data_IF_031975341454
#
_entry.id   IF_031975341454
#
_cell.length_a   1.000
_cell.length_b   1.000
_cell.length_c   1.000
_cell.angle_alpha   90.00
_cell.angle_beta   90.00
_cell.angle_gamma   90.00
#
_symmetry.space_group_name_H-M   'P 1'
#
loop_
_entity.id
_entity.type
_entity.pdbx_description
1 polymer ?
#
# COMPACT_ATOMS: atom_id res chain seq x y z
N UNK A 1 -4.07 -2.50 6.57
CA UNK A 1 -4.21 -0.94 7.15
C UNK A 1 -3.46 -0.23 5.46
N UNK A 2 -3.77 1.28 5.68
CA UNK A 2 -3.35 2.22 4.87
C UNK A 2 -2.93 3.53 5.91
N UNK A 3 -3.34 4.31 5.39
CA UNK A 3 -2.64 6.12 5.97
C UNK A 3 -3.54 6.28 6.75
N UNK A 4 -5.12 6.33 7.02
CA UNK A 4 -5.87 6.53 7.80
C UNK A 4 -5.98 6.34 8.62
N UNK A 5 -5.40 4.88 9.01
CA UNK A 5 -5.60 4.01 10.62
C UNK A 5 -4.33 4.82 11.54
N UNK A 6 -3.50 5.99 11.09
CA UNK A 6 -2.90 6.40 11.86
C UNK A 6 -3.14 8.12 11.90
N UNK A 7 -4.60 8.05 11.62
CA UNK A 7 -4.96 9.69 11.65
C UNK A 7 -5.55 10.03 13.40
N UNK A 8 -4.53 10.77 13.70
CA UNK A 8 -5.30 11.15 15.17
C UNK A 8 -4.05 9.76 16.06
N UNK A 9 -3.50 9.30 15.66
CA UNK A 9 -2.67 8.20 16.41
C UNK A 9 -0.98 8.23 15.83
N UNK A 10 -0.25 7.20 16.69
CA UNK A 10 1.14 7.44 16.43
C UNK A 10 1.74 6.30 14.92
N UNK A 11 2.60 6.74 14.03
CA UNK A 11 3.35 6.28 13.53
C UNK A 11 3.54 4.92 13.82
N UNK A 12 4.28 4.91 15.06
CA UNK A 12 4.57 3.57 15.74
C UNK A 12 3.90 2.80 15.96
N UNK A 13 2.43 2.78 16.27
CA UNK A 13 1.44 2.16 16.93
C UNK A 13 0.87 0.71 15.89
N UNK A 14 1.89 0.57 15.27
CA UNK A 14 1.38 -1.09 14.33
C UNK A 14 1.29 -2.30 15.64
N UNK A 15 2.20 -2.27 16.23
CA UNK A 15 1.95 -3.21 17.24
C UNK A 15 0.19 -3.67 17.82
N UNK A 16 -0.20 -2.76 17.82
CA UNK A 16 -1.63 -2.65 18.72
C UNK A 16 -2.59 -3.26 17.80
N UNK A 17 -2.50 -3.23 16.33
CA UNK A 17 -3.17 -3.73 15.41
C UNK A 17 -3.24 -5.17 15.42
N UNK A 18 -1.97 -6.21 15.64
CA UNK A 18 -1.25 -7.08 15.60
C UNK A 18 -2.08 -8.08 16.47
N UNK A 19 -2.14 -7.00 18.03
CA UNK A 19 -2.32 -7.30 19.04
C UNK A 19 -4.19 -7.48 18.85
N UNK A 20 -4.43 -6.65 18.18
CA UNK A 20 -6.37 -6.65 18.15
C UNK A 20 -6.70 -7.54 17.35
N UNK A 21 -5.41 -8.29 16.46
CA UNK A 21 -6.54 -9.02 15.54
C UNK A 21 -5.65 -10.69 16.27
N UNK A 22 -5.16 -10.69 17.42
CA UNK A 22 -5.15 -11.92 18.05
C UNK A 22 -6.04 -12.45 19.03
N UNK A 23 -6.33 -14.21 18.25
CA UNK A 23 -7.52 -14.40 18.80
C UNK A 23 -8.76 -14.61 18.19
N UNK A 24 -8.53 -13.82 17.43
CA UNK A 24 -9.84 -13.66 15.87
C UNK A 24 -9.33 -14.83 14.46
N UNK A 25 -10.62 -14.54 13.89
CA UNK A 25 -10.19 -14.70 12.70
C UNK A 25 -9.64 -14.02 11.58
N UNK A 26 -9.07 -12.93 11.85
CA UNK A 26 -8.09 -11.93 11.31
C UNK A 26 -6.58 -12.04 10.82
N UNK A 27 -6.45 -11.94 10.34
CA UNK A 27 -4.80 -12.03 9.62
C UNK A 27 -4.51 -10.66 9.53
N UNK A 28 -3.54 -9.83 10.59
CA UNK A 28 -2.84 -8.79 9.93
C UNK A 28 -1.62 -8.90 9.26
N UNK A 29 -1.76 -8.18 8.80
CA UNK A 29 -0.33 -8.68 7.35
C UNK A 29 0.47 -6.90 7.80
N UNK A 30 1.31 -6.88 8.28
CA UNK A 30 2.29 -5.58 7.96
C UNK A 30 3.75 -5.88 8.05
N UNK A 31 4.25 -6.61 6.62
CA UNK A 31 5.64 -6.85 6.42
C UNK A 31 5.48 -8.34 6.97
N UNK A 32 4.29 -9.18 6.49
CA UNK A 32 4.14 -10.54 6.87
C UNK A 32 3.68 -10.92 5.64
N UNK A 33 3.74 -12.43 6.07
CA UNK A 33 2.73 -13.66 4.92
C UNK A 33 2.04 -14.19 5.58
N UNK A 34 1.45 -14.70 5.21
CA UNK A 34 0.04 -15.99 5.75
C UNK A 34 -0.26 -17.02 4.18
N UNK A 35 -0.45 -18.14 4.79
CA UNK A 35 -0.63 -19.29 3.63
C UNK A 35 -1.90 -19.92 3.80
N UNK A 36 -3.00 -19.55 2.97
CA UNK A 36 -4.43 -20.23 3.07
C UNK A 36 -5.07 -20.71 1.86
N UNK A 37 -5.38 -22.21 1.79
CA UNK A 37 -5.72 -23.05 1.11
C UNK A 37 -4.44 -23.31 -0.52
N UNK A 38 -3.34 -22.75 -0.33
CA UNK A 38 -2.11 -23.20 -0.20
C UNK A 38 -1.81 -22.22 -1.16
N UNK A 39 -2.47 -20.85 -1.04
CA UNK A 39 -1.65 -19.42 -1.51
C UNK A 39 -1.40 -18.95 -0.79
N UNK A 40 0.02 -18.49 -0.80
CA UNK A 40 0.65 -17.71 -0.13
C UNK A 40 0.17 -15.78 -0.23
N UNK A 41 -0.19 -15.58 0.45
CA UNK A 41 -0.81 -13.73 0.95
C UNK A 41 0.42 -12.80 1.57
N UNK A 42 1.12 -11.94 0.82
CA UNK A 42 2.32 -10.67 1.38
C UNK A 42 1.37 -9.46 1.66
N UNK A 43 1.65 -9.35 2.74
CA UNK A 43 0.60 -7.96 2.85
C UNK A 43 2.02 -6.94 3.53
N UNK A 44 1.78 -5.60 2.86
CA UNK A 44 2.18 -4.17 4.18
C UNK A 44 1.64 -3.12 3.71
N UNK A 45 1.50 -2.26 4.18
CA UNK A 45 0.93 -0.80 4.00
C UNK A 45 1.76 -0.48 2.39
N UNK A 46 2.69 -1.00 2.25
CA UNK A 46 4.13 -0.46 1.26
C UNK A 46 4.51 1.15 1.52
N UNK A 47 3.68 1.82 1.98
CA UNK A 47 3.96 3.54 1.95
C UNK A 47 4.67 3.80 0.60
N UNK A 48 5.46 4.85 0.50
CA UNK A 48 6.13 5.32 -0.75
C UNK A 48 7.59 6.05 0.03
N UNK A 49 8.45 6.32 -1.03
CA UNK A 49 9.62 6.66 -0.72
C UNK A 49 9.67 8.43 -1.97
N UNK A 50 8.77 8.52 -2.24
CA UNK A 50 8.07 9.52 -2.96
C UNK A 50 9.26 9.64 -4.59
N UNK A 51 9.50 8.64 -5.01
CA UNK A 51 10.09 8.59 -6.10
C UNK A 51 11.41 9.13 -5.59
N UNK A 52 11.99 8.37 -4.93
CA UNK A 52 13.66 8.24 -4.51
C UNK A 52 13.58 9.93 -3.89
N UNK A 53 12.10 10.49 -3.42
CA UNK A 53 12.33 11.81 -2.54
C UNK A 53 12.33 12.76 -3.25
N UNK A 54 11.87 12.71 -4.50
CA UNK A 54 12.01 13.95 -5.17
C UNK A 54 10.88 14.75 -5.30
N UNK A 55 9.73 13.83 -4.66
CA UNK A 55 8.70 14.81 -4.25
C UNK A 55 8.41 14.83 -2.84
N UNK A 56 9.34 14.59 -2.16
CA UNK A 56 9.46 14.04 -0.91
C UNK A 56 8.47 15.55 0.11
N UNK A 57 9.21 16.61 -0.07
CA UNK A 57 8.95 17.76 0.64
C UNK A 57 7.28 18.49 -0.01
N UNK A 58 7.59 18.30 -1.31
CA UNK A 58 5.90 18.68 -1.44
C UNK A 58 5.01 17.98 -1.09
N UNK A 59 4.89 17.16 -0.80
CA UNK A 59 4.10 15.65 -0.43
C UNK A 59 4.27 16.23 1.40
N UNK A 60 4.92 16.35 2.03
CA UNK A 60 5.15 16.75 3.34
C UNK A 60 4.29 17.61 3.68
N UNK A 61 4.21 19.08 2.58
CA UNK A 61 3.02 20.37 2.76
C UNK A 61 1.93 19.93 2.72
N UNK A 62 1.77 19.34 1.60
CA UNK A 62 0.57 19.27 1.43
C UNK A 62 -0.49 18.21 1.61
N UNK A 63 0.37 17.12 1.67
CA UNK A 63 -0.61 15.87 2.22
C UNK A 63 -0.91 15.84 3.54
N UNK A 64 -2.15 15.39 3.78
CA UNK A 64 -3.09 15.60 4.93
C UNK A 64 -2.18 14.38 5.65
N UNK A 65 -1.92 13.23 5.63
CA UNK A 65 -0.80 12.54 6.24
C UNK A 65 0.56 12.80 7.37
N UNK A 66 0.72 13.69 6.64
CA UNK A 66 1.84 15.20 7.60
C UNK A 66 1.14 15.32 8.33
N UNK A 67 0.21 15.84 8.93
CA UNK A 67 -0.81 17.40 9.45
C UNK A 67 -1.46 15.91 10.40
N UNK A 68 -2.03 15.08 10.07
CA UNK A 68 -2.60 13.89 10.93
C UNK A 68 -2.06 13.04 11.64
N UNK A 69 -1.29 12.10 11.07
CA UNK A 69 -0.06 11.37 11.66
C UNK A 69 0.72 11.85 12.68
N UNK A 70 0.83 11.33 13.67
CA UNK A 70 2.22 11.77 14.94
C UNK A 70 3.03 10.83 14.43
N UNK A 71 4.43 11.53 15.07
CA UNK A 71 5.66 10.12 14.97
C UNK A 71 6.17 11.02 16.52
N UNK A 72 5.62 10.41 17.59
CA UNK A 72 6.07 10.46 19.12
C UNK A 72 7.63 10.48 19.31
N UNK A 73 8.27 9.69 18.95
CA UNK A 73 9.92 9.58 18.85
C UNK A 73 10.39 10.84 17.72
N UNK A 74 10.18 11.42 17.16
CA UNK A 74 10.63 12.10 16.16
C UNK A 74 11.20 13.50 17.56
N UNK A 75 12.06 14.29 17.39
CA UNK A 75 12.07 15.57 18.04
C UNK A 75 11.46 16.50 18.36
N UNK A 76 10.31 16.71 16.83
CA UNK A 76 9.32 17.74 17.37
C UNK A 76 7.91 17.10 17.33
N UNK A 77 7.54 15.52 17.67
CA UNK A 77 6.38 14.74 17.57
C UNK A 77 6.29 14.93 16.17
N UNK A 78 6.58 15.38 14.47
CA UNK A 78 6.09 15.40 13.23
C UNK A 78 6.64 14.29 12.76
N UNK A 79 5.68 13.68 11.90
CA UNK A 79 5.98 12.84 10.84
C UNK A 79 6.53 13.58 9.54
N UNK A 80 7.85 12.82 8.88
CA UNK A 80 8.56 13.70 8.10
C UNK A 80 8.76 12.42 6.93
N UNK A 81 8.72 13.49 5.53
CA UNK A 81 8.46 12.27 4.20
C UNK A 81 9.77 11.30 4.41
N UNK A 82 10.90 11.76 5.44
CA UNK A 82 11.66 10.38 5.24
C UNK A 82 11.95 9.27 6.11
N UNK A 83 10.73 9.58 6.99
CA UNK A 83 10.50 8.52 8.39
C UNK A 83 9.19 7.20 7.21
N UNK A 84 8.36 8.18 6.37
CA UNK A 84 7.41 7.20 5.52
C UNK A 84 8.59 6.79 4.38
N UNK A 85 9.32 7.48 3.81
CA UNK A 85 10.26 6.89 3.12
C UNK A 85 11.44 5.53 3.65
N UNK A 86 11.08 5.92 4.69
CA UNK A 86 12.37 4.53 5.39
C UNK A 86 11.35 3.39 5.48
N UNK A 87 9.98 3.09 6.41
CA UNK A 87 9.54 2.57 6.30
C UNK A 87 8.92 1.69 5.08
N UNK A 88 9.11 2.75 3.64
CA UNK A 88 8.63 1.67 2.54
C UNK A 88 10.11 1.14 2.04
N UNK A 89 10.95 1.34 1.98
CA UNK A 89 12.20 0.89 2.23
C UNK A 89 11.90 -0.38 2.51
N UNK A 90 12.25 -0.57 4.23
CA UNK A 90 12.01 -1.59 4.87
C UNK A 90 11.09 -2.52 4.32
N UNK A 91 10.14 -2.30 3.47
CA UNK A 91 8.65 -3.12 3.26
C UNK A 91 8.98 -3.70 2.16
N UNK A 92 9.51 -2.29 1.48
CA UNK A 92 9.98 -2.99 -0.53
C UNK A 92 11.20 -4.25 0.12
N UNK A 93 11.84 -3.62 1.00
CA UNK A 93 13.03 -5.21 1.23
C UNK A 93 12.76 -6.65 1.50
N UNK A 94 11.81 -6.85 2.70
CA UNK A 94 11.09 -7.40 2.84
C UNK A 94 10.23 -8.28 1.55
N UNK A 95 9.29 -7.70 0.93
CA UNK A 95 8.68 -7.70 -0.32
C UNK A 95 9.27 -8.64 -0.90
N UNK A 96 10.82 -7.80 -1.61
CA UNK A 96 11.55 -7.97 -2.65
C UNK A 96 11.85 -9.56 -1.88
N UNK A 97 12.04 -9.73 -1.19
CA UNK A 97 12.80 -10.82 -0.13
C UNK A 97 11.93 -12.58 -0.21
N UNK A 98 10.82 -11.93 -0.03
CA UNK A 98 9.51 -12.60 0.00
C UNK A 98 9.29 -13.43 -1.04
N UNK A 99 8.96 -12.69 -2.23
CA UNK A 99 8.95 -12.77 -3.86
C UNK A 99 9.77 -13.75 -4.38
N UNK A 100 10.88 -13.35 -4.04
CA UNK A 100 12.35 -14.25 -4.09
C UNK A 100 12.08 -15.45 -3.87
N UNK A 101 11.80 -15.47 -2.62
CA UNK A 101 11.54 -16.97 -2.10
C UNK A 101 10.85 -18.04 -2.33
N UNK A 102 11.20 -19.42 -3.32
CA UNK A 102 10.22 -20.19 -4.11
C UNK A 102 9.10 -20.39 -3.07
N UNK A 103 8.06 -20.56 -3.79
CA UNK A 103 7.08 -21.14 -3.35
C UNK A 103 6.29 -22.03 -4.18
N UNK A 104 5.52 -23.40 -4.37
CA UNK A 104 5.00 -24.17 -5.46
C UNK A 104 3.78 -23.61 -5.67
N UNK A 105 3.00 -22.69 -4.60
CA UNK A 105 1.34 -22.05 -4.96
C UNK A 105 1.87 -20.80 -5.71
N UNK A 106 0.68 -19.85 -5.80
CA UNK A 106 0.11 -18.56 -6.20
C UNK A 106 0.69 -17.92 -4.90
N UNK A 107 0.93 -16.87 -5.39
CA UNK A 107 1.28 -15.79 -4.62
C UNK A 107 0.64 -14.28 -5.11
N UNK A 108 0.28 -14.09 -4.00
CA UNK A 108 -0.95 -12.72 -3.51
C UNK A 108 0.00 -11.69 -3.03
N UNK A 109 0.14 -10.25 -3.51
CA UNK A 109 0.89 -9.33 -2.71
C UNK A 109 -0.93 -8.30 -2.46
N UNK A 110 -0.55 -7.80 -1.02
CA UNK A 110 -1.31 -6.86 -1.18
C UNK A 110 -1.45 -5.94 -0.09
N UNK A 111 -1.15 -5.07 -1.13
CA UNK A 111 -0.80 -3.25 -0.48
C UNK A 111 -1.90 -2.25 -0.34
N UNK A 112 -1.57 -1.20 0.51
CA UNK A 112 -2.47 0.25 0.50
C UNK A 112 -1.96 0.74 -0.68
N UNK A 113 -1.04 1.41 -0.28
CA UNK A 113 -0.31 2.05 -1.86
C UNK A 113 -0.31 1.50 -2.63
N UNK A 114 -0.95 2.27 -4.10
CA UNK A 114 -0.38 1.41 -5.23
C UNK A 114 0.86 1.03 -6.02
N UNK A 115 1.02 0.11 -6.63
CA UNK A 115 2.05 -0.24 -7.18
C UNK A 115 2.52 0.09 -8.53
N UNK A 116 2.21 1.14 -9.03
CA UNK A 116 2.47 1.76 -10.63
C UNK A 116 1.44 3.13 -10.86
N UNK A 117 2.36 3.73 -11.85
CA UNK A 117 1.95 5.00 -12.01
C UNK A 117 0.41 4.54 -13.03
N UNK A 118 0.23 3.04 -13.44
CA UNK A 118 -0.73 2.53 -14.23
C UNK A 118 -2.41 2.83 -13.44
N UNK A 119 -2.20 2.80 -12.23
CA UNK A 119 -3.49 3.15 -11.26
C UNK A 119 -3.50 4.02 -10.99
N UNK A 120 -2.75 5.40 -11.33
CA UNK A 120 -3.10 6.83 -11.22
C UNK A 120 -3.87 7.64 -11.88
N UNK A 121 -5.13 7.41 -11.73
CA UNK A 121 -5.95 8.38 -12.62
C UNK A 121 -5.51 9.76 -13.54
N UNK A 122 -5.49 9.53 -14.99
CA UNK A 122 -5.10 10.74 -16.21
C UNK A 122 -5.56 12.00 -15.44
N UNK A 123 -6.51 12.61 -15.07
CA UNK A 123 -6.40 13.81 -14.43
C UNK A 123 -5.09 14.30 -13.17
N UNK A 124 -4.93 13.49 -12.57
CA UNK A 124 -3.50 13.32 -11.31
C UNK A 124 -2.11 13.21 -12.29
N UNK A 125 -2.43 12.91 -13.60
CA UNK A 125 -0.74 12.99 -14.35
C UNK A 125 0.02 13.99 -14.01
N UNK A 126 1.05 14.14 -13.45
CA UNK A 126 2.21 15.01 -13.29
C UNK A 126 1.90 16.04 -12.20
N UNK A 127 1.14 15.39 -11.25
CA UNK A 127 0.80 15.89 -10.23
C UNK A 127 2.00 16.12 -9.35
N UNK A 128 2.62 17.54 -8.52
CA UNK A 128 3.81 17.41 -7.49
C UNK A 128 3.91 16.73 -6.62
N UNK A 129 2.78 16.08 -6.01
CA UNK A 129 2.18 14.83 -5.07
C UNK A 129 2.13 13.28 -5.44
N UNK A 130 2.02 13.34 -6.59
CA UNK A 130 1.78 12.04 -7.28
C UNK A 130 2.76 11.14 -6.17
N UNK A 131 3.85 11.04 -6.00
CA UNK A 131 4.18 10.20 -4.93
C UNK A 131 4.34 9.63 -3.72
N UNK A 132 2.80 10.35 -3.25
CA UNK A 132 2.25 9.96 -2.37
C UNK A 132 1.54 9.09 -2.73
N UNK A 133 0.67 8.17 -3.62
CA UNK A 133 -0.30 8.27 -3.92
C UNK A 133 0.38 6.10 -4.93
N UNK A 134 1.27 6.52 -5.28
CA UNK A 134 2.09 5.16 -5.60
C UNK A 134 3.17 5.02 -5.65
N UNK A 135 3.99 3.63 -6.23
CA UNK A 135 5.71 3.57 -6.22
C UNK A 135 5.66 2.81 -7.55
N UNK A 136 6.97 3.12 -7.88
CA UNK A 136 6.56 2.57 -9.88
C UNK A 136 7.56 0.67 -9.16
N UNK A 137 7.03 0.30 -9.11
CA UNK A 137 7.25 -1.25 -8.67
C UNK A 137 7.02 -2.02 -10.35
N UNK A 138 6.21 -1.55 -11.60
CA UNK A 138 6.52 -2.34 -12.78
C UNK A 138 7.97 -3.41 -12.70
N UNK A 139 8.80 -2.96 -12.38
CA UNK A 139 10.34 -3.82 -12.90
C UNK A 139 10.03 -4.78 -11.54
N UNK A 140 9.95 -4.91 -10.85
CA UNK A 140 9.54 -5.10 -9.53
C UNK A 140 8.72 -6.56 -9.90
N UNK A 141 7.52 -6.76 -9.94
CA UNK A 141 6.56 -7.26 -10.94
C UNK A 141 6.81 -8.11 -11.64
N UNK A 142 7.04 -7.53 -12.54
CA UNK A 142 7.64 -8.36 -14.20
C UNK A 142 8.69 -9.10 -13.31
N UNK A 143 10.11 -8.93 -12.89
CA UNK A 143 11.06 -9.79 -12.35
C UNK A 143 10.33 -11.10 -11.61
N UNK A 144 9.38 -10.57 -10.38
CA UNK A 144 8.91 -11.68 -9.63
C UNK A 144 7.63 -12.53 -9.71
N UNK A 145 6.64 -11.98 -10.97
CA UNK A 145 5.54 -12.46 -11.29
C UNK A 145 4.53 -13.20 -10.66
N UNK A 146 4.41 -12.06 -9.19
CA UNK A 146 2.82 -12.82 -8.10
C UNK A 146 1.83 -13.05 -9.47
N UNK A 147 1.01 -13.68 -9.21
CA UNK A 147 -0.15 -14.18 -9.80
C UNK A 147 -1.21 -13.01 -9.45
N UNK A 148 -1.35 -11.93 -8.59
CA UNK A 148 -2.35 -11.07 -8.22
C UNK A 148 -1.50 -10.33 -7.49
N UNK A 149 -1.90 -8.51 -7.44
CA UNK A 149 -1.43 -7.77 -6.46
C UNK A 149 -2.91 -6.79 -6.54
N UNK A 150 -2.92 -6.73 -4.98
CA UNK A 150 -4.34 -6.30 -4.76
C UNK A 150 -3.70 -4.51 -3.87
N UNK A 151 -4.20 -3.44 -4.26
CA UNK A 151 -3.88 -2.78 -3.95
C UNK A 151 -5.54 -1.60 -3.25
N UNK A 152 -5.22 -0.52 -2.36
CA UNK A 152 -6.33 0.76 -2.38
C UNK A 152 -5.77 1.82 -2.72
N UNK A 153 -5.94 2.98 -1.53
CA UNK A 153 -5.27 4.43 -1.57
C UNK A 153 -5.94 5.13 -2.69
N UNK A 154 -6.28 4.75 -4.23
CA UNK A 154 -6.69 4.91 -5.23
C UNK A 154 -8.16 5.23 -4.96
N UNK A 155 -8.87 6.05 -4.90
CA UNK A 155 -10.08 6.16 -5.12
C UNK A 155 -10.78 5.84 -6.35
N UNK A 156 -10.27 5.50 -7.26
CA UNK A 156 -10.34 5.11 -8.60
C UNK A 156 -10.64 3.50 -8.62
N UNK A 157 -11.35 2.66 -9.44
CA UNK A 157 -11.11 1.42 -9.40
C UNK A 157 -9.99 1.13 -10.48
N UNK A 158 -9.44 0.07 -10.41
CA UNK A 158 -8.67 -0.44 -11.68
C UNK A 158 -8.37 -1.92 -11.62
N UNK A 159 -8.08 -2.33 -12.90
CA UNK A 159 -7.85 -3.47 -13.42
C UNK A 159 -6.91 -3.67 -14.51
N UNK A 160 -5.63 -4.22 -14.17
CA UNK A 160 -4.49 -4.34 -15.54
C UNK A 160 -3.60 -5.41 -15.27
N UNK A 161 -3.12 -5.76 -16.46
CA UNK A 161 -1.99 -6.37 -16.30
C UNK A 161 -0.89 -5.52 -16.25
N UNK A 162 0.47 -5.88 -15.06
CA UNK A 162 2.30 -6.06 -15.77
C UNK A 162 2.82 -7.16 -15.80
N UNK A 163 3.16 -7.55 -16.81
CA UNK A 163 3.71 -8.84 -17.15
C UNK A 163 2.11 -9.97 -16.66
N UNK A 164 3.09 -10.61 -16.25
CA UNK A 164 1.83 -11.54 -16.03
C UNK A 164 0.71 -11.90 -14.36
N UNK A 165 1.38 -10.81 -14.00
CA UNK A 165 0.75 -10.07 -12.90
C UNK A 165 -0.78 -9.18 -12.82
N UNK A 166 -1.61 -9.57 -12.53
CA UNK A 166 -2.78 -8.76 -12.52
C UNK A 166 -2.71 -7.86 -11.70
N UNK A 167 -3.08 -6.54 -11.36
CA UNK A 167 -3.50 -5.54 -10.75
C UNK A 167 -4.85 -4.92 -10.34
N UNK A 168 -5.42 -5.14 -8.98
CA UNK A 168 -6.46 -4.96 -8.95
C UNK A 168 -6.68 -3.98 -7.71
N UNK A 169 -8.09 -2.72 -8.07
CA UNK A 169 -8.19 -1.96 -6.95
C UNK A 169 -9.65 -1.66 -7.13
N UNK A 170 -10.61 -2.09 -5.70
CA UNK A 170 -11.67 -1.84 -5.75
C UNK A 170 -11.85 -0.81 -4.66
N UNK A 171 -11.43 0.51 -4.52
CA UNK A 171 -11.92 1.22 -3.75
C UNK A 171 -13.14 1.98 -3.04
N UNK A 172 -13.87 2.04 -1.90
CA UNK A 172 -15.25 2.61 -1.99
C UNK A 172 -15.29 4.36 -1.93
N UNK A 173 -13.86 4.93 -1.62
CA UNK A 173 -14.00 6.08 -1.38
C UNK A 173 -14.68 6.90 -0.49
N UNK A 174 -14.72 8.45 -0.56
CA UNK A 174 -15.38 8.77 0.41
C UNK A 174 -16.52 8.81 0.90
N UNK A 175 -17.86 8.55 1.92
CA UNK A 175 -18.84 8.79 2.36
C UNK A 175 -19.35 9.91 2.05
N UNK A 176 -20.61 10.51 1.30
CA UNK A 176 -20.86 11.62 1.20
C UNK A 176 -20.29 12.71 0.11
N UNK A 177 -18.80 12.25 0.25
CA UNK A 177 -18.08 13.09 -0.88
C UNK A 177 -17.72 12.77 -2.07
N UNK A 178 -17.12 11.47 -2.03
CA UNK A 178 -16.65 11.24 -3.38
C UNK A 178 -16.25 9.34 -3.34
N UNK A 179 -17.63 9.43 -3.70
CA UNK A 179 -17.93 7.83 -3.48
C UNK A 179 -17.53 7.09 -4.98
N UNK A 180 -16.48 6.01 -4.98
CA UNK A 180 -16.25 5.28 -6.35
C UNK A 180 -17.42 4.82 -7.23
N UNK A 181 -18.02 5.27 -8.34
CA UNK A 181 -19.32 4.58 -8.62
C UNK A 181 -19.29 3.28 -9.45
N UNK A 182 -17.90 2.97 -9.42
CA UNK A 182 -17.22 1.81 -10.10
C UNK A 182 -17.13 0.79 -9.05
N UNK A 183 -17.32 1.19 -7.73
CA UNK A 183 -16.67 0.24 -6.69
C UNK A 183 -18.15 -1.22 -6.33
N UNK A 184 -17.53 -1.97 -6.68
CA UNK A 184 -18.48 -3.46 -6.38
C UNK A 184 -18.41 -3.99 -4.56
N UNK A 185 -19.23 -3.89 -3.81
CA UNK A 185 -18.96 -4.60 -2.87
C UNK A 185 -19.44 -5.85 -2.63
N UNK A 186 -19.31 -6.98 -3.95
CA UNK A 186 -19.85 -8.27 -4.51
C UNK A 186 -18.10 -8.87 -4.97
N UNK A 187 -17.41 -7.42 -5.24
CA UNK A 187 -16.09 -8.13 -5.91
C UNK A 187 -15.34 -9.67 -5.58
N UNK A 188 -15.23 -10.30 -6.95
CA UNK A 188 -14.25 -11.38 -6.43
C UNK A 188 -13.18 -11.54 -7.06
N UNK A 189 -11.92 -12.05 -6.68
CA UNK A 189 -11.06 -12.46 -7.67
C UNK A 189 -10.54 -13.74 -7.54
N UNK A 190 -10.42 -14.46 -8.78
CA UNK A 190 -9.63 -15.99 -8.46
C UNK A 190 -8.40 -15.71 -8.63
N UNK A 191 -7.42 -16.64 -7.89
CA UNK A 191 -6.17 -16.66 -7.90
C UNK A 191 -5.86 -18.53 -8.42
#
# INVERSE_FOLDING_TARGET
MGNHEFYGLDFSDIPQYQKAAEGTGVHFLENRSVEIGGVRFLGCTLWTDFFGGMQGKNCEREVNDFRFIALSDAQDGRLRWTDVAYRHRESLAWLRKELETPFSGPTVVITHTAPSALSNPPQFAGSPISGSFYSNLDDLIEETGPVLWIHGHMHDSSDYMIGKTRVVCNPFGYEGIEVNVDWDPEAMVEV
#
